data_IF_022600852722
#
_entry.id   IF_022600852722
#
_cell.length_a   1.000
_cell.length_b   1.000
_cell.length_c   1.000
_cell.angle_alpha   90.00
_cell.angle_beta   90.00
_cell.angle_gamma   90.00
#
_symmetry.space_group_name_H-M   'P 1'
#
loop_
_entity.id
_entity.type
_entity.pdbx_description
1 polymer ?
#
# COMPACT_ATOMS: atom_id res chain seq x y z
N UNK A 1 -7.61 8.64 -1.86
CA UNK A 1 -7.17 7.81 -2.85
C UNK A 1 -7.34 6.23 -2.55
N UNK A 2 -7.30 5.97 -1.35
CA UNK A 2 -7.45 4.66 -0.98
C UNK A 2 -8.84 4.10 -0.39
N UNK A 3 -9.97 4.60 -0.06
CA UNK A 3 -11.02 4.57 0.46
C UNK A 3 -11.75 4.42 -1.10
N UNK A 4 -11.67 5.53 -1.75
CA UNK A 4 -12.08 5.98 -2.95
C UNK A 4 -12.19 4.50 -3.89
N UNK A 5 -10.65 4.35 -4.18
CA UNK A 5 -10.44 3.04 -4.59
C UNK A 5 -10.43 1.37 -4.01
N UNK A 6 -10.99 1.46 -3.07
CA UNK A 6 -11.62 0.16 -2.36
C UNK A 6 -11.97 -0.77 -2.97
N UNK A 7 -13.19 -0.50 -3.67
CA UNK A 7 -13.72 -1.52 -4.99
C UNK A 7 -12.34 -2.26 -5.92
N UNK A 8 -11.75 -1.22 -6.01
CA UNK A 8 -10.94 -1.79 -7.19
C UNK A 8 -9.61 -2.40 -6.57
N UNK A 9 -9.10 -2.18 -4.84
CA UNK A 9 -8.28 -3.07 -4.19
C UNK A 9 -9.14 -4.08 -4.33
N UNK A 10 -10.04 -4.42 -3.42
CA UNK A 10 -10.59 -5.61 -3.55
C UNK A 10 -10.72 -6.66 -5.39
N UNK A 11 -10.66 -6.03 -6.31
CA UNK A 11 -11.28 -6.45 -7.66
C UNK A 11 -9.60 -7.37 -7.54
N UNK A 12 -8.63 -6.26 -7.38
CA UNK A 12 -6.91 -6.94 -7.71
C UNK A 12 -6.76 -7.89 -6.57
N UNK A 13 -7.17 -7.82 -5.68
CA UNK A 13 -6.93 -9.18 -4.31
C UNK A 13 -7.46 -10.61 -5.41
N UNK A 14 -8.74 -10.40 -5.50
CA UNK A 14 -8.91 -11.75 -5.90
C UNK A 14 -8.51 -11.92 -7.57
N UNK A 15 -8.03 -11.39 -8.26
CA UNK A 15 -6.88 -11.67 -9.91
C UNK A 15 -5.89 -10.98 -9.86
N UNK A 16 -5.12 -10.74 -8.67
CA UNK A 16 -3.91 -10.26 -8.77
C UNK A 16 -2.85 -9.89 -9.48
N UNK A 17 -2.35 -11.24 -10.36
CA UNK A 17 -1.51 -11.33 -11.46
C UNK A 17 -1.71 -10.69 -12.92
N UNK A 18 -3.49 -10.98 -12.82
CA UNK A 18 -4.11 -10.71 -14.41
C UNK A 18 -3.98 -8.74 -14.79
N UNK A 19 -4.18 -8.20 -12.96
CA UNK A 19 -3.65 -6.58 -13.48
C UNK A 19 -2.54 -6.53 -13.54
N UNK A 20 -1.51 -6.85 -12.80
CA UNK A 20 0.14 -6.36 -12.57
C UNK A 20 0.97 -7.34 -12.65
N UNK A 21 0.33 -8.47 -13.75
CA UNK A 21 1.90 -9.57 -13.86
C UNK A 21 2.51 -9.90 -12.66
N UNK A 22 2.47 -9.28 -11.91
CA UNK A 22 3.56 -9.85 -10.87
C UNK A 22 2.72 -9.72 -9.07
N UNK A 23 3.37 -10.25 -8.49
CA UNK A 23 2.27 -10.42 -7.21
C UNK A 23 3.18 -9.69 -6.17
N UNK A 24 3.46 -7.93 -6.11
CA UNK A 24 4.08 -7.05 -5.13
C UNK A 24 3.48 -5.85 -5.45
N UNK A 25 3.59 -5.39 -4.34
CA UNK A 25 3.26 -3.90 -3.99
C UNK A 25 3.63 -3.00 -4.81
N UNK A 26 4.83 -2.96 -5.21
CA UNK A 26 5.66 -2.02 -6.19
C UNK A 26 4.77 -1.85 -7.14
N UNK A 27 3.90 -3.40 -8.08
CA UNK A 27 3.64 -2.80 -9.09
C UNK A 27 2.05 -2.58 -9.25
N UNK A 28 0.77 -2.58 -7.82
CA UNK A 28 -0.10 -1.98 -7.86
C UNK A 28 0.29 -0.42 -7.58
N UNK A 29 0.92 -0.55 -6.71
CA UNK A 29 0.90 1.09 -6.41
C UNK A 29 0.79 1.88 -7.58
N UNK A 30 1.89 2.01 -8.98
CA UNK A 30 1.56 3.20 -9.80
C UNK A 30 0.73 2.74 -10.41
N UNK A 31 -0.23 1.67 -10.77
CA UNK A 31 -1.25 1.40 -11.35
C UNK A 31 -2.67 1.95 -10.56
N UNK A 32 -2.80 1.57 -9.07
CA UNK A 32 -3.93 2.24 -8.51
C UNK A 32 -3.53 4.09 -8.72
N UNK A 33 -2.44 4.42 -8.50
CA UNK A 33 -2.12 6.05 -8.30
C UNK A 33 -2.28 6.75 -9.50
N UNK A 34 -1.66 5.86 -10.44
CA UNK A 34 -2.11 6.42 -12.26
C UNK A 34 -3.83 6.23 -12.61
N UNK A 35 -3.97 5.48 -12.00
CA UNK A 35 -5.30 4.97 -12.12
C UNK A 35 -6.21 6.32 -11.50
N UNK A 36 -6.20 6.63 -10.17
CA UNK A 36 -7.05 7.55 -9.65
C UNK A 36 -6.84 8.96 -10.43
N UNK A 37 -5.44 9.29 -10.65
CA UNK A 37 -5.15 10.71 -11.20
C UNK A 37 -6.06 10.73 -12.82
N UNK A 38 -6.07 9.24 -13.50
CA UNK A 38 -6.84 10.11 -14.71
C UNK A 38 -8.59 9.68 -14.50
N UNK A 39 -9.19 9.16 -13.17
CA UNK A 39 -9.99 9.31 -12.83
C UNK A 39 -10.47 10.92 -12.39
N UNK A 40 -9.69 11.88 -11.73
CA UNK A 40 -9.67 12.88 -11.42
C UNK A 40 -10.00 13.67 -12.63
N UNK A 41 -8.57 13.58 -13.61
CA UNK A 41 -8.83 14.50 -14.92
C UNK A 41 -9.63 14.58 -15.75
N UNK A 42 -10.56 13.48 -15.50
CA UNK A 42 -11.75 13.04 -16.09
C UNK A 42 -13.20 13.31 -15.47
N UNK A 43 -12.98 14.01 -14.23
CA UNK A 43 -14.11 14.54 -13.74
C UNK A 43 -14.93 12.95 -12.73
N UNK A 44 -14.45 12.25 -13.25
CA UNK A 44 -15.17 10.70 -12.69
C UNK A 44 -15.22 10.41 -11.16
N UNK A 45 -14.05 11.36 -10.47
CA UNK A 45 -14.30 11.39 -9.24
C UNK A 45 -13.73 12.90 -8.68
N UNK A 46 -14.29 13.28 -8.04
CA UNK A 46 -14.18 14.55 -7.23
C UNK A 46 -12.78 14.14 -6.26
N UNK A 47 -12.08 15.03 -5.88
CA UNK A 47 -10.86 15.08 -4.69
C UNK A 47 -11.44 14.81 -3.67
N UNK A 48 -11.47 13.72 -3.29
CA UNK A 48 -11.73 13.96 -1.69
C UNK A 48 -10.97 14.29 -0.41
N UNK A 49 -11.61 14.18 0.55
CA UNK A 49 -10.89 14.95 1.56
C UNK A 49 -9.68 13.88 1.93
N UNK A 50 -8.63 14.62 2.55
CA UNK A 50 -7.35 14.47 2.76
C UNK A 50 -7.30 13.13 3.42
N UNK A 51 -6.64 11.59 2.63
CA UNK A 51 -7.26 10.34 3.46
C UNK A 51 -6.19 10.24 4.37
N UNK A 52 -5.95 9.80 5.62
CA UNK A 52 -4.81 9.86 6.62
C UNK A 52 -3.52 8.34 6.62
N UNK A 53 -4.70 7.73 5.22
CA UNK A 53 -3.82 6.08 4.84
C UNK A 53 -2.50 6.14 5.61
N UNK A 54 -1.53 6.75 4.56
CA UNK A 54 -0.18 7.06 4.36
C UNK A 54 0.67 6.73 6.10
N UNK A 55 0.59 7.91 6.48
CA UNK A 55 0.63 8.46 8.19
C UNK A 55 -0.20 7.40 8.75
N UNK A 56 -1.58 6.57 9.26
CA UNK A 56 -2.33 5.87 9.59
C UNK A 56 -0.90 4.54 9.29
N UNK A 57 -0.65 4.37 8.08
CA UNK A 57 0.93 2.72 7.98
C UNK A 57 1.52 3.19 8.89
N UNK A 58 1.66 4.41 8.62
CA UNK A 58 3.14 4.55 9.11
C UNK A 58 3.62 4.11 10.59
N UNK A 59 1.93 4.59 11.71
CA UNK A 59 1.47 4.58 12.92
C UNK A 59 1.55 3.64 12.70
N UNK A 60 0.57 2.73 12.53
CA UNK A 60 0.26 1.02 12.30
C UNK A 60 1.31 0.37 12.77
N UNK A 61 2.21 0.11 11.89
CA UNK A 61 3.77 -0.55 11.67
C UNK A 61 5.07 0.16 12.15
N UNK A 62 4.26 1.14 12.77
CA UNK A 62 5.18 1.46 14.39
C UNK A 62 6.78 2.83 13.44
N UNK A 63 6.75 2.82 12.30
CA UNK A 63 7.63 4.34 11.93
C UNK A 63 6.89 6.14 11.98
N UNK A 64 8.22 7.16 11.98
CA UNK A 64 7.89 7.81 12.64
C UNK A 64 7.30 9.08 11.51
N UNK A 65 6.73 8.48 10.66
CA UNK A 65 6.33 9.39 9.42
C UNK A 65 5.96 8.33 7.93
N UNK A 66 5.43 9.26 7.29
CA UNK A 66 5.06 8.04 5.72
C UNK A 66 5.89 8.67 5.20
N UNK A 67 7.05 9.19 5.03
CA UNK A 67 7.79 9.70 4.13
C UNK A 67 8.28 8.53 3.07
N UNK A 68 8.79 7.64 3.89
CA UNK A 68 9.50 6.29 2.93
C UNK A 68 8.37 5.90 1.98
N UNK A 69 7.44 6.08 1.77
CA UNK A 69 6.16 5.49 1.24
C UNK A 69 5.07 4.17 2.03
N UNK A 70 4.22 4.17 2.11
CA UNK A 70 3.14 3.21 2.68
C UNK A 70 3.75 1.54 1.89
N UNK A 71 4.02 1.51 0.43
CA UNK A 71 4.77 0.18 0.36
C UNK A 71 6.08 0.01 1.04
N UNK A 72 6.83 0.72 0.93
CA UNK A 72 8.16 0.62 1.21
C UNK A 72 8.08 -0.18 2.51
N UNK A 73 6.92 0.74 3.51
CA UNK A 73 6.78 0.47 5.40
C UNK A 73 6.26 -1.11 4.94
N UNK A 74 5.18 -1.13 4.31
CA UNK A 74 4.59 -2.58 4.55
C UNK A 74 5.38 -3.77 4.58
N UNK A 75 6.37 -3.57 3.55
CA UNK A 75 7.27 -4.62 2.66
C UNK A 75 8.34 -4.93 3.86
N UNK A 76 9.05 -3.92 4.38
CA UNK A 76 10.21 -3.99 5.54
C UNK A 76 9.36 -4.24 6.50
N UNK A 77 8.48 -3.76 7.22
CA UNK A 77 7.74 -4.28 8.11
C UNK A 77 7.92 -6.08 8.08
N UNK A 78 7.03 -6.20 6.71
CA UNK A 78 6.14 -7.68 6.66
C UNK A 78 7.83 -8.60 6.57
N UNK A 79 8.90 -8.20 6.12
CA UNK A 79 10.00 -9.10 5.87
C UNK A 79 10.83 -8.64 7.34
N UNK A 80 10.89 -8.35 8.49
CA UNK A 80 10.90 -8.48 10.00
C UNK A 80 12.26 -6.87 9.80
N UNK A 81 12.25 -5.98 9.24
CA UNK A 81 12.90 -4.99 9.69
C UNK A 81 12.07 -4.42 10.49
N UNK A 82 13.13 -4.01 11.41
CA UNK A 82 12.87 -3.08 12.77
C UNK A 82 12.10 -1.17 12.40
N UNK A 83 11.34 -1.27 12.26
CA UNK A 83 10.63 0.13 11.95
C UNK A 83 11.40 1.66 12.39
N UNK A 84 12.27 1.26 13.89
CA UNK A 84 12.57 2.88 14.87
C UNK A 84 14.16 2.85 14.42
N UNK A 85 15.00 1.68 13.45
CA UNK A 85 16.34 1.13 13.64
C UNK A 85 16.12 0.78 12.29
N UNK A 86 15.53 1.17 11.12
CA UNK A 86 15.73 0.73 10.14
C UNK A 86 16.63 1.27 9.55
N UNK A 87 17.86 1.24 8.87
CA UNK A 87 18.22 1.23 7.71
C UNK A 87 17.70 1.60 6.35
N UNK A 88 17.05 2.33 5.46
CA UNK A 88 16.61 2.62 4.20
C UNK A 88 16.98 1.99 2.58
N UNK A 89 18.72 2.19 3.09
CA UNK A 89 19.76 2.40 1.73
C UNK A 89 19.79 0.48 2.07
N UNK A 90 20.21 -0.31 2.69
CA UNK A 90 20.38 -1.77 3.35
C UNK A 90 19.07 -1.90 3.15
N UNK A 91 17.60 -1.90 2.95
CA UNK A 91 16.02 -2.08 2.66
C UNK A 91 16.08 -1.98 1.09
N UNK A 92 16.40 -1.02 0.71
CA UNK A 92 16.06 -0.69 -0.95
C UNK A 92 17.44 -1.63 -1.23
N UNK A 93 18.54 -2.18 -1.23
CA UNK A 93 19.13 -3.28 -1.42
C UNK A 93 19.31 -4.88 -1.72
N UNK A 94 17.77 -4.76 -0.22
CA UNK A 94 17.18 -6.44 -0.46
C UNK A 94 17.39 -7.20 -1.46
N UNK A 95 17.38 -8.27 -1.94
CA UNK A 95 16.36 -8.53 -2.66
C UNK A 95 15.41 -9.28 -1.82
N UNK A 96 13.91 -9.12 -2.18
CA UNK A 96 13.08 -9.52 -1.63
C UNK A 96 12.28 -10.97 -2.50
N UNK A 97 12.08 -11.69 -2.09
CA UNK A 97 11.84 -13.50 -2.55
C UNK A 97 9.98 -13.27 -3.18
N UNK A 98 9.80 -13.97 -3.62
CA UNK A 98 8.55 -14.39 -4.08
C UNK A 98 7.19 -14.39 -3.20
N UNK A 99 7.25 -15.19 -2.27
CA UNK A 99 7.31 -15.35 -0.63
C UNK A 99 7.25 -13.96 0.11
N UNK A 100 7.63 -13.52 0.12
CA UNK A 100 7.77 -12.15 0.94
C UNK A 100 7.20 -10.91 0.30
N UNK A 101 7.04 -10.87 -1.16
CA UNK A 101 6.18 -9.81 -2.17
C UNK A 101 4.72 -10.37 -1.48
N UNK A 102 4.53 -11.88 -1.89
CA UNK A 102 3.01 -12.67 -1.46
C UNK A 102 2.67 -11.88 -0.10
N UNK A 103 3.62 -12.05 1.11
CA UNK A 103 3.53 -12.27 2.55
C UNK A 103 3.27 -10.52 2.41
N UNK A 104 3.77 -9.87 1.88
CA UNK A 104 4.03 -7.74 2.09
C UNK A 104 2.41 -7.55 1.24
N UNK A 105 1.91 -8.09 0.45
CA UNK A 105 0.64 -7.91 -0.42
C UNK A 105 -0.50 -8.35 0.65
N UNK A 106 -0.56 -9.41 1.44
CA UNK A 106 -1.54 -10.12 2.17
C UNK A 106 -1.66 -8.93 3.42
N UNK A 107 -0.48 -8.61 3.91
CA UNK A 107 -0.49 -7.25 5.14
C UNK A 107 -1.19 -6.34 4.74
N UNK A 108 -0.89 -5.63 3.34
CA UNK A 108 -1.50 -4.94 2.61
C UNK A 108 -3.18 -4.85 2.98
N UNK A 109 -3.57 -5.98 2.35
CA UNK A 109 -5.20 -6.22 2.33
C UNK A 109 -5.58 -5.98 3.55
N UNK A 110 -4.83 -7.16 4.85
CA UNK A 110 -5.10 -6.72 6.15
C UNK A 110 -5.07 -5.30 6.74
N UNK A 111 -4.35 -4.62 6.21
CA UNK A 111 -4.38 -3.31 6.72
C UNK A 111 -5.08 -2.26 6.05
N UNK A 112 -5.55 -2.37 5.02
CA UNK A 112 -6.72 -1.84 4.34
C UNK A 112 -7.71 -2.20 4.70
N UNK A 113 -8.29 -3.63 5.10
CA UNK A 113 -9.30 -3.70 5.98
C UNK A 113 -9.88 -2.94 7.14
N UNK A 114 -8.27 -3.06 8.52
CA UNK A 114 -8.37 -2.73 9.48
C UNK A 114 -8.74 -1.02 9.45
N UNK A 115 -8.13 -0.37 8.33
CA UNK A 115 -8.40 1.41 8.02
C UNK A 115 -9.76 1.62 7.96
N UNK A 116 -10.14 0.98 6.56
CA UNK A 116 -11.48 1.00 6.71
C UNK A 116 -12.62 1.00 7.53
N UNK A 117 -12.18 0.05 8.41
CA UNK A 117 -12.69 -0.32 10.01
C UNK A 117 -13.07 1.10 10.82
N UNK A 118 -11.61 1.17 11.09
CA UNK A 118 -11.23 2.62 12.27
C UNK A 118 -11.60 4.16 11.26
N UNK A 119 -11.54 4.19 10.21
CA UNK A 119 -12.05 4.93 9.51
C UNK A 119 -13.80 5.54 9.52
N UNK A 120 -14.48 4.46 9.34
CA UNK A 120 -15.57 4.60 9.41
C UNK A 120 -16.66 4.61 10.73
N UNK A 121 -16.10 4.13 11.80
CA UNK A 121 -16.50 5.19 12.97
C UNK A 121 -16.17 6.63 13.35
#
# INVERSE_FOLDING_TARGET
>A
MILELYPLFKRIETRYPAWTNEYSLRSIEPFVSGYYHALLENGLLEIGKEEPFFDWIANKVGYSSSTAGWVNMIVAYTIGFKPKTINWNKFLETTITKEQHIASVKMFYKLLEEFKEEINL
#
